data_IF_868744051805
#
_entry.id   IF_868744051805
#
_cell.length_a   1.000
_cell.length_b   1.000
_cell.length_c   1.000
_cell.angle_alpha   90.00
_cell.angle_beta   90.00
_cell.angle_gamma   90.00
#
_symmetry.space_group_name_H-M   'P 1'
#
loop_
_entity.id
_entity.type
_entity.pdbx_description
1 polymer ?
#
# COMPACT_ATOMS: atom_id res chain seq x y z
N UNK A 1 -7.77 35.39 -35.18
CA UNK A 1 -7.56 35.65 -36.86
C UNK A 1 -6.85 34.49 -36.56
N UNK A 2 -6.77 33.42 -37.61
CA UNK A 2 -7.62 32.72 -38.31
C UNK A 2 -7.65 31.37 -37.79
N UNK A 3 -9.07 30.23 -37.86
CA UNK A 3 -8.74 28.99 -37.70
C UNK A 3 -8.55 28.75 -38.75
N UNK A 4 -8.14 27.65 -39.33
CA UNK A 4 -8.24 27.03 -40.48
C UNK A 4 -8.54 25.14 -40.09
N UNK A 5 -9.53 24.61 -40.57
CA UNK A 5 -9.95 22.89 -40.51
C UNK A 5 -9.72 22.36 -41.96
N UNK A 6 -9.07 21.06 -41.91
CA UNK A 6 -8.67 20.62 -43.16
C UNK A 6 -9.64 19.35 -42.91
N UNK A 7 -10.23 18.99 -43.63
CA UNK A 7 -10.73 17.59 -43.92
C UNK A 7 -10.27 16.21 -44.47
N UNK A 8 -10.25 14.92 -43.87
CA UNK A 8 -10.89 14.01 -44.11
C UNK A 8 -10.17 13.27 -45.91
N UNK A 9 -9.47 11.84 -45.23
CA UNK A 9 -9.49 10.93 -45.94
C UNK A 9 -9.95 9.38 -45.35
N UNK A 10 -11.25 9.13 -45.89
CA UNK A 10 -11.57 7.60 -45.68
C UNK A 10 -10.75 6.69 -46.05
N UNK A 11 -10.41 5.81 -45.99
CA UNK A 11 -9.92 4.05 -46.55
C UNK A 11 -10.04 2.83 -45.51
N UNK A 12 -10.57 2.17 -45.54
CA UNK A 12 -11.18 0.87 -45.03
C UNK A 12 -9.92 -0.34 -44.33
N UNK A 13 -11.10 -0.58 -43.29
CA UNK A 13 -11.03 -2.27 -43.00
C UNK A 13 -9.62 -2.94 -43.52
N UNK A 14 -9.14 -3.84 -42.45
CA UNK A 14 -9.26 -5.48 -41.88
C UNK A 14 -8.60 -5.52 -40.58
N UNK A 15 -9.38 -6.08 -40.22
CA UNK A 15 -9.04 -7.10 -38.52
C UNK A 15 -7.79 -7.24 -38.22
N UNK A 16 -7.44 -6.77 -37.28
CA UNK A 16 -6.84 -7.90 -36.44
C UNK A 16 -7.18 -6.90 -34.33
N UNK A 17 -7.90 -7.88 -33.95
CA UNK A 17 -8.15 -7.19 -32.53
C UNK A 17 -7.00 -6.91 -31.52
N UNK A 18 -6.51 -6.02 -30.77
CA UNK A 18 -6.16 -5.83 -29.32
C UNK A 18 -7.22 -4.98 -28.22
N UNK A 19 -7.59 -6.42 -27.54
CA UNK A 19 -9.15 -5.63 -26.85
C UNK A 19 -7.72 -6.18 -26.03
N UNK A 20 -7.33 -6.46 -25.09
CA UNK A 20 -7.25 -6.90 -23.77
C UNK A 20 -6.31 -5.92 -22.52
N UNK A 21 -5.08 -5.01 -23.38
CA UNK A 21 -4.33 -3.88 -22.40
C UNK A 21 -4.66 -2.80 -21.92
N UNK A 22 -5.82 -2.09 -22.31
CA UNK A 22 -6.52 -1.10 -21.73
C UNK A 22 -7.37 -1.22 -21.62
N UNK A 23 -8.41 -1.81 -21.40
CA UNK A 23 -9.48 -2.34 -20.47
C UNK A 23 -9.06 -3.03 -18.65
N UNK A 24 -7.73 -3.32 -18.61
CA UNK A 24 -7.33 -3.75 -17.60
C UNK A 24 -6.92 -2.27 -16.75
N UNK A 25 -6.29 -1.15 -17.49
CA UNK A 25 -5.56 0.10 -16.97
C UNK A 25 -6.99 0.22 -16.33
N UNK A 26 -7.93 0.67 -17.55
CA UNK A 26 -9.12 1.06 -16.54
C UNK A 26 -9.43 0.74 -15.42
N UNK A 27 -10.07 -0.96 -15.35
CA UNK A 27 -10.22 -1.11 -14.51
C UNK A 27 -9.69 -0.75 -12.94
N UNK A 28 -8.54 -0.90 -13.07
CA UNK A 28 -7.75 -0.59 -11.93
C UNK A 28 -7.87 1.15 -11.37
N UNK A 29 -7.57 1.83 -12.82
CA UNK A 29 -8.30 3.00 -12.21
C UNK A 29 -9.09 3.77 -11.88
N UNK A 30 -10.50 2.56 -12.58
CA UNK A 30 -11.88 3.01 -11.74
C UNK A 30 -12.03 2.56 -10.52
N UNK A 31 -11.36 1.14 -9.86
CA UNK A 31 -11.21 0.93 -8.74
C UNK A 31 -10.13 2.01 -7.88
N UNK A 32 -9.82 2.32 -8.30
CA UNK A 32 -8.83 3.35 -7.43
C UNK A 32 -9.67 4.59 -7.29
N UNK A 33 -10.24 5.29 -8.60
CA UNK A 33 -11.35 6.36 -8.27
C UNK A 33 -12.08 6.08 -7.37
N UNK A 34 -13.25 4.58 -6.72
CA UNK A 34 -13.96 4.91 -6.02
C UNK A 34 -13.51 4.29 -4.77
N UNK A 35 -12.39 3.91 -4.46
CA UNK A 35 -11.49 3.86 -3.59
C UNK A 35 -11.12 5.28 -2.60
N UNK A 36 -11.34 6.14 -3.37
CA UNK A 36 -11.43 7.48 -2.91
C UNK A 36 -12.34 8.52 -3.00
N UNK A 37 -13.73 8.09 -3.20
CA UNK A 37 -14.74 8.42 -3.17
C UNK A 37 -15.16 8.29 -1.38
N UNK A 38 -15.18 7.47 -1.31
CA UNK A 38 -15.66 6.99 0.23
C UNK A 38 -14.83 7.86 1.39
N UNK A 39 -13.89 9.09 1.15
CA UNK A 39 -13.51 9.65 2.14
C UNK A 39 -13.92 10.90 1.94
N UNK A 40 -15.35 11.29 2.00
CA UNK A 40 -15.97 12.57 2.34
C UNK A 40 -17.05 12.25 2.75
N UNK A 41 -17.76 11.82 3.83
CA UNK A 41 -18.45 12.04 4.88
C UNK A 41 -18.63 10.88 6.04
N UNK A 42 -18.27 11.53 7.23
CA UNK A 42 -19.58 10.80 8.30
C UNK A 42 -18.67 12.04 9.87
N UNK A 43 -20.10 12.21 10.26
CA UNK A 43 -20.15 12.87 11.68
C UNK A 43 -19.47 12.53 12.95
N UNK A 44 -18.88 13.39 13.52
CA UNK A 44 -18.47 13.11 15.05
C UNK A 44 -19.62 12.00 16.32
N UNK A 45 -18.92 11.01 16.71
CA UNK A 45 -19.26 10.61 18.13
C UNK A 45 -18.17 10.75 19.29
N UNK A 46 -18.95 11.25 20.49
CA UNK A 46 -17.86 10.86 21.74
C UNK A 46 -17.51 9.81 21.99
N UNK A 47 -16.92 9.95 22.86
CA UNK A 47 -16.85 8.05 23.74
C UNK A 47 -15.83 8.36 24.86
N UNK A 48 -16.96 7.46 25.93
CA UNK A 48 -16.44 7.76 27.24
C UNK A 48 -15.45 7.09 27.77
N UNK A 49 -14.67 7.57 28.90
CA UNK A 49 -13.47 6.88 29.47
C UNK A 49 -13.99 6.06 30.49
N UNK A 50 -13.32 4.85 30.62
CA UNK A 50 -13.80 3.92 31.77
C UNK A 50 -12.72 2.90 32.30
N UNK A 51 -12.44 2.96 33.72
CA UNK A 51 -11.24 3.39 34.37
C UNK A 51 -10.10 1.73 34.88
N UNK A 52 -8.78 1.83 35.06
CA UNK A 52 -8.22 0.75 35.31
C UNK A 52 -8.49 -0.11 36.56
N UNK A 53 -8.00 -1.64 36.55
CA UNK A 53 -7.48 -1.75 37.68
C UNK A 53 -6.65 -2.11 38.16
N UNK A 54 -5.90 -2.59 39.42
CA UNK A 54 -4.09 -2.35 39.89
C UNK A 54 -3.90 -4.03 39.85
N UNK A 55 -2.76 -3.96 39.73
CA UNK A 55 -1.69 -4.70 40.78
C UNK A 55 -1.11 -6.55 39.63
N UNK A 56 -0.05 -6.52 39.34
CA UNK A 56 0.77 -7.40 39.29
C UNK A 56 2.19 -7.06 39.67
N UNK A 57 2.52 -7.34 40.77
CA UNK A 57 3.82 -7.35 40.98
C UNK A 57 4.75 -8.00 40.26
N UNK A 58 5.58 -6.38 39.67
CA UNK A 58 6.94 -7.36 38.03
C UNK A 58 8.29 -7.73 39.52
N UNK A 59 8.48 -8.22 39.27
CA UNK A 59 9.77 -8.94 40.01
C UNK A 59 11.50 -8.42 39.19
N UNK A 60 10.93 -7.41 38.69
CA UNK A 60 12.10 -6.54 37.93
C UNK A 60 11.73 -4.70 37.76
N UNK A 61 12.95 -4.18 38.17
CA UNK A 61 12.34 -2.96 38.29
C UNK A 61 12.55 -2.22 36.95
N UNK A 62 11.43 -1.42 36.29
CA UNK A 62 11.26 -0.95 35.63
C UNK A 62 11.89 -0.41 34.73
N UNK A 63 13.26 0.30 35.35
CA UNK A 63 14.34 0.69 34.75
C UNK A 63 15.10 0.05 33.80
N UNK A 64 15.04 -0.53 33.40
CA UNK A 64 15.48 -1.89 32.78
C UNK A 64 14.91 -2.11 31.26
N UNK A 65 13.81 -1.68 30.82
CA UNK A 65 13.40 -1.59 29.70
C UNK A 65 13.77 -0.17 28.84
N UNK A 66 14.23 -0.93 27.90
CA UNK A 66 14.51 0.40 26.98
C UNK A 66 12.93 0.98 26.82
N UNK A 67 13.07 2.56 26.99
CA UNK A 67 12.41 3.34 27.00
C UNK A 67 11.30 3.27 25.62
N UNK A 68 10.08 3.53 25.45
CA UNK A 68 9.25 3.56 24.37
C UNK A 68 10.09 3.63 23.32
N UNK A 69 9.85 3.30 22.43
CA UNK A 69 10.62 2.90 21.08
C UNK A 69 10.55 4.25 20.23
N UNK A 70 11.08 5.33 19.88
CA UNK A 70 11.15 7.00 19.35
C UNK A 70 10.67 6.45 18.21
N UNK A 71 9.53 6.57 17.57
CA UNK A 71 8.66 6.29 16.13
C UNK A 71 9.47 7.58 15.31
N UNK A 72 9.45 8.23 15.84
CA UNK A 72 10.40 9.63 14.95
C UNK A 72 11.86 9.90 14.80
N UNK A 73 12.47 8.78 15.77
CA UNK A 73 14.04 8.51 15.82
C UNK A 73 14.92 8.73 14.10
N UNK A 74 14.24 8.33 13.31
CA UNK A 74 14.58 7.83 11.59
C UNK A 74 14.49 9.40 11.05
N UNK A 75 13.34 9.46 11.12
CA UNK A 75 12.96 10.97 10.74
C UNK A 75 13.64 12.37 11.06
N UNK A 76 13.87 12.20 12.37
CA UNK A 76 14.61 13.33 13.08
C UNK A 76 16.57 13.47 12.83
N UNK A 77 16.91 12.36 12.62
CA UNK A 77 18.26 12.09 11.77
C UNK A 77 18.11 12.78 10.69
N UNK A 78 17.04 11.95 10.26
CA UNK A 78 17.53 12.83 8.81
C UNK A 78 17.10 14.73 8.11
N UNK A 79 16.40 14.63 8.85
CA UNK A 79 16.18 16.39 9.48
C UNK A 79 17.44 16.79 10.16
N UNK A 80 17.94 16.47 10.78
CA UNK A 80 19.56 16.68 11.03
C UNK A 80 20.48 16.87 9.97
N UNK A 81 20.33 16.08 9.01
CA UNK A 81 21.22 15.67 7.76
C UNK A 81 20.95 16.67 6.87
N UNK A 82 20.30 17.69 7.10
CA UNK A 82 19.53 18.47 5.96
C UNK A 82 18.36 18.46 5.03
N UNK A 83 17.82 17.43 5.65
CA UNK A 83 16.37 16.66 4.78
C UNK A 83 15.29 17.50 5.10
N UNK A 84 14.11 18.14 4.09
CA UNK A 84 13.28 18.36 4.41
C UNK A 84 12.28 17.26 4.59
N UNK A 85 11.66 17.05 3.14
CA UNK A 85 10.68 15.77 2.91
C UNK A 85 10.82 14.51 2.94
N UNK A 86 10.91 14.10 3.98
CA UNK A 86 11.07 12.73 4.10
C UNK A 86 10.00 11.71 3.73
N UNK A 87 9.90 10.73 2.90
CA UNK A 87 9.43 10.11 2.96
C UNK A 87 9.33 8.48 3.05
N UNK A 88 8.15 7.97 4.17
CA UNK A 88 8.49 6.78 4.59
C UNK A 88 7.69 6.02 3.15
N UNK A 89 8.01 4.65 3.01
CA UNK A 89 8.10 4.02 1.85
C UNK A 89 7.77 2.14 2.60
N UNK A 90 6.36 1.61 2.09
CA UNK A 90 6.49 0.32 2.45
C UNK A 90 5.08 -0.53 1.21
N UNK A 91 5.69 -1.50 1.57
CA UNK A 91 4.39 -2.83 0.42
C UNK A 91 3.72 -3.62 1.05
N UNK A 92 2.46 -3.75 0.24
CA UNK A 92 1.73 -5.08 0.77
C UNK A 92 1.12 -5.90 -0.30
N UNK A 93 1.56 -7.11 0.00
CA UNK A 93 0.86 -8.65 -0.81
C UNK A 93 2.53 -8.83 -1.13
N UNK A 94 3.41 -9.63 -0.99
CA UNK A 94 4.27 -9.66 -1.85
C UNK A 94 3.96 -11.23 -1.64
N UNK A 95 3.98 -11.63 -0.29
CA UNK A 95 3.24 -13.55 -0.07
C UNK A 95 1.98 -14.36 -0.77
N UNK A 96 0.72 -13.14 -0.95
CA UNK A 96 -0.55 -13.93 -1.78
C UNK A 96 0.25 -14.78 -2.66
N UNK A 97 -1.02 -15.24 -3.46
CA UNK A 97 -1.05 -16.01 -4.65
C UNK A 97 -1.46 -15.35 -5.31
N UNK A 98 -2.65 -14.53 -5.30
CA UNK A 98 -2.98 -13.85 -6.37
C UNK A 98 -3.51 -12.37 -5.89
N UNK A 99 -3.31 -11.99 -7.19
CA UNK A 99 -3.59 -10.28 -6.79
C UNK A 99 -2.47 -9.32 -7.18
N UNK A 100 -2.09 -8.10 -7.29
CA UNK A 100 -1.08 -6.98 -7.08
C UNK A 100 -0.22 -7.01 -5.72
N UNK A 101 0.66 -6.45 -5.96
CA UNK A 101 1.89 -5.91 -5.14
C UNK A 101 1.36 -4.49 -4.79
N UNK A 102 1.20 -4.14 -4.07
CA UNK A 102 1.08 -2.31 -3.70
C UNK A 102 1.84 -1.69 -2.51
N UNK A 103 2.21 -0.65 -3.08
CA UNK A 103 3.25 0.05 -2.29
C UNK A 103 2.70 1.37 -2.40
N UNK A 104 3.00 2.21 -1.21
CA UNK A 104 2.61 3.49 -0.57
C UNK A 104 3.89 4.68 -0.32
N UNK A 105 4.10 5.79 -0.22
CA UNK A 105 4.86 6.80 0.19
C UNK A 105 3.97 7.73 0.89
N UNK A 106 4.92 8.27 1.93
CA UNK A 106 3.97 8.96 2.80
C UNK A 106 4.97 9.94 3.45
N UNK A 107 4.72 11.44 3.38
CA UNK A 107 4.97 12.83 3.49
C UNK A 107 4.61 13.01 4.82
N UNK A 108 5.18 12.91 5.90
CA UNK A 108 4.17 13.76 7.32
C UNK A 108 5.07 14.57 7.63
N UNK A 109 4.40 15.73 8.40
CA UNK A 109 4.83 17.36 8.68
C UNK A 109 5.67 16.85 9.76
N UNK A 110 6.45 17.75 9.63
CA UNK A 110 7.50 18.00 10.92
C UNK A 110 6.80 17.62 12.66
N UNK A 111 7.61 16.74 13.27
CA UNK A 111 6.64 17.01 14.68
C UNK A 111 5.54 16.35 14.91
N UNK A 112 4.23 15.92 13.90
CA UNK A 112 3.76 15.57 13.73
C UNK A 112 3.29 14.49 14.18
N UNK A 113 2.24 13.09 14.84
CA UNK A 113 2.20 12.43 15.18
C UNK A 113 0.55 12.27 14.81
N UNK A 114 0.55 10.75 13.79
CA UNK A 114 -0.13 9.75 13.67
C UNK A 114 -1.43 8.97 14.97
N UNK A 115 -1.96 9.48 15.52
CA UNK A 115 -2.84 8.96 16.60
C UNK A 115 -3.52 7.32 15.63
N UNK A 116 -2.85 6.20 16.66
CA UNK A 116 -3.19 5.18 15.86
C UNK A 116 -2.72 4.26 14.82
N UNK A 117 -1.20 4.95 14.17
CA UNK A 117 -0.94 4.52 13.54
C UNK A 117 0.79 3.80 14.14
N UNK A 118 0.43 2.15 13.98
CA UNK A 118 1.82 1.31 14.34
C UNK A 118 1.29 0.30 13.22
N UNK A 119 2.33 -0.87 13.68
CA UNK A 119 2.48 -2.21 12.80
C UNK A 119 1.26 -2.74 12.01
N UNK A 120 0.90 -1.99 10.80
CA UNK A 120 -0.53 -2.10 10.27
C UNK A 120 -0.90 -4.00 10.12
N UNK A 121 -0.06 -4.96 10.00
CA UNK A 121 -0.45 -6.06 10.53
C UNK A 121 -1.20 -6.51 11.89
N UNK A 122 -0.70 -5.89 12.95
CA UNK A 122 -1.52 -5.64 14.11
C UNK A 122 -2.62 -5.40 14.35
N UNK A 123 -3.46 -4.84 13.30
CA UNK A 123 -4.37 -3.48 13.64
C UNK A 123 -5.30 -4.46 12.89
N UNK A 124 -6.72 -4.34 13.31
CA UNK A 124 -7.92 -4.87 12.56
C UNK A 124 -8.24 -4.09 11.52
N UNK A 125 -9.12 -4.42 10.41
CA UNK A 125 -9.63 -3.69 9.64
C UNK A 125 -9.85 -2.40 9.68
N UNK A 126 -10.87 -2.47 10.74
CA UNK A 126 -11.18 -1.12 11.52
C UNK A 126 -10.61 -0.07 11.70
N UNK A 127 -9.95 -0.31 12.70
CA UNK A 127 -8.27 0.71 13.36
C UNK A 127 -7.69 0.79 11.93
N UNK A 128 -7.55 -0.30 11.00
CA UNK A 128 -6.57 0.36 9.86
C UNK A 128 -7.18 1.57 9.26
N UNK A 129 -8.56 0.97 9.11
CA UNK A 129 -9.25 2.26 7.63
C UNK A 129 -9.53 3.43 8.61
N UNK A 130 -9.44 3.75 9.74
CA UNK A 130 -9.49 4.51 10.73
C UNK A 130 -8.18 5.90 10.90
N UNK A 131 -7.05 4.72 10.69
CA UNK A 131 -5.88 5.35 10.79
C UNK A 131 -5.39 5.81 9.46
N UNK A 132 -5.57 5.35 8.12
CA UNK A 132 -6.29 5.15 6.85
C UNK A 132 -6.43 6.50 6.68
N UNK A 133 -7.90 7.21 7.02
CA UNK A 133 -8.59 8.53 6.77
C UNK A 133 -7.29 9.60 7.53
N UNK A 134 -6.88 9.22 8.96
CA UNK A 134 -6.29 10.17 9.84
C UNK A 134 -4.67 10.43 8.88
N UNK A 135 -4.14 9.86 8.20
CA UNK A 135 -2.87 9.51 7.07
C UNK A 135 -3.57 10.97 6.28
N UNK A 136 -4.89 10.01 5.74
CA UNK A 136 -4.71 11.09 4.55
C UNK A 136 -5.18 12.67 4.70
N UNK A 137 -5.34 12.88 6.02
CA UNK A 137 -5.85 14.07 6.73
C UNK A 137 -4.60 14.90 6.94
N UNK A 138 -3.91 14.44 7.52
CA UNK A 138 -2.13 15.16 8.18
C UNK A 138 -1.36 15.02 7.33
N UNK A 139 -1.09 14.46 6.02
CA UNK A 139 -0.12 13.83 5.19
C UNK A 139 0.27 14.97 4.29
N UNK A 140 0.95 15.75 4.39
CA UNK A 140 1.77 16.45 2.72
C UNK A 140 1.79 15.73 1.73
N UNK A 141 2.03 14.77 1.88
CA UNK A 141 1.45 13.94 0.19
C UNK A 141 1.31 12.39 0.82
N UNK A 142 0.91 11.70 0.06
CA UNK A 142 0.66 10.35 -0.08
C UNK A 142 0.66 9.83 -1.70
N UNK A 143 1.39 9.21 -1.98
CA UNK A 143 1.73 8.15 -3.20
C UNK A 143 1.46 6.62 -2.89
N UNK A 144 1.29 6.05 -4.28
CA UNK A 144 0.54 4.64 -3.81
C UNK A 144 1.39 4.08 -5.70
N UNK A 145 2.44 3.18 -5.88
CA UNK A 145 2.43 1.99 -6.92
C UNK A 145 1.41 1.11 -6.38
N UNK A 146 1.62 0.41 -7.38
CA UNK A 146 0.77 -0.67 -8.05
C UNK A 146 1.05 -1.77 -8.89
N UNK A 147 1.52 -2.87 -9.03
CA UNK A 147 2.05 -3.65 -9.88
C UNK A 147 1.35 -5.12 -9.91
N UNK A 148 1.14 -5.99 -11.04
CA UNK A 148 -0.22 -6.54 -11.40
C UNK A 148 0.25 -7.88 -11.21
N UNK A 149 -0.52 -8.85 -10.96
CA UNK A 149 0.35 -10.63 -10.88
C UNK A 149 0.65 -10.89 -12.52
N UNK A 150 0.75 -10.16 -12.93
CA UNK A 150 1.04 -10.84 -14.41
C UNK A 150 2.73 -10.10 -14.79
N UNK A 151 2.57 -8.79 -13.99
CA UNK A 151 4.01 -8.22 -14.07
C UNK A 151 4.93 -8.87 -13.15
N UNK A 152 4.17 -9.39 -12.07
CA UNK A 152 4.78 -10.08 -10.98
C UNK A 152 5.69 -10.93 -11.66
N UNK A 153 4.95 -12.36 -12.18
CA UNK A 153 5.05 -13.21 -13.05
C UNK A 153 6.46 -13.12 -14.29
N UNK A 154 6.02 -12.09 -14.76
CA UNK A 154 6.96 -11.58 -16.37
C UNK A 154 8.37 -11.46 -15.65
N UNK A 155 8.58 -10.81 -14.23
CA UNK A 155 9.63 -10.90 -13.65
C UNK A 155 9.87 -11.70 -12.30
N UNK A 156 10.05 -10.94 -10.70
CA UNK A 156 9.45 -11.73 -10.04
C UNK A 156 9.51 -10.61 -8.15
N UNK A 157 9.11 -11.25 -7.45
CA UNK A 157 8.20 -10.32 -6.46
C UNK A 157 8.75 -9.35 -6.00
N UNK A 158 10.65 -9.75 -5.61
CA UNK A 158 11.16 -8.66 -5.29
C UNK A 158 11.05 -7.42 -6.40
N UNK A 159 11.52 -7.84 -7.56
CA UNK A 159 11.69 -6.62 -8.45
C UNK A 159 10.05 -5.48 -8.45
N UNK A 160 9.32 -6.42 -8.65
CA UNK A 160 7.88 -5.95 -8.47
C UNK A 160 7.88 -5.01 -7.22
N UNK A 161 7.89 -5.53 -6.57
CA UNK A 161 8.08 -4.71 -5.22
C UNK A 161 8.28 -3.39 -4.99
N UNK A 162 9.69 -3.29 -5.72
CA UNK A 162 10.60 -2.25 -5.80
C UNK A 162 10.09 -1.47 -6.93
N UNK A 163 9.36 -2.22 -7.70
CA UNK A 163 8.74 -1.10 -9.12
C UNK A 163 7.56 0.00 -8.35
N UNK A 164 6.64 -1.55 -7.78
CA UNK A 164 5.60 -0.73 -7.11
C UNK A 164 6.10 0.58 -6.30
N UNK A 165 7.13 0.34 -5.15
CA UNK A 165 7.80 1.34 -4.83
C UNK A 165 7.97 2.94 -4.94
N UNK A 166 9.16 1.99 -6.39
CA UNK A 166 8.86 3.32 -7.34
C UNK A 166 8.39 4.12 -7.77
N UNK A 167 7.08 3.70 -8.46
CA UNK A 167 5.76 4.02 -9.01
C UNK A 167 5.22 5.14 -7.18
N UNK A 168 4.93 5.01 -6.05
CA UNK A 168 4.18 5.55 -5.00
C UNK A 168 5.10 6.56 -5.02
N UNK A 169 6.92 6.60 -4.99
CA UNK A 169 7.53 7.90 -4.61
C UNK A 169 7.45 8.54 -6.34
N UNK A 170 7.40 8.83 -6.83
CA UNK A 170 7.27 9.32 -8.51
C UNK A 170 5.78 9.97 -8.22
N UNK A 171 4.85 9.27 -7.66
CA UNK A 171 3.47 10.05 -7.76
C UNK A 171 3.13 10.53 -6.56
N UNK A 172 4.24 11.22 -5.72
CA UNK A 172 4.46 12.40 -4.91
C UNK A 172 4.40 13.76 -5.06
N UNK A 173 3.42 14.64 -4.57
CA UNK A 173 3.60 16.15 -4.64
C UNK A 173 3.48 16.65 -3.17
N UNK A 174 4.34 17.58 -3.16
CA UNK A 174 6.01 17.87 -3.15
C UNK A 174 6.53 16.28 -3.69
N UNK A 175 7.72 16.43 -4.22
CA UNK A 175 8.94 15.03 -4.68
C UNK A 175 10.02 15.56 -2.82
N UNK A 176 10.09 13.74 -2.56
CA UNK A 176 10.85 14.13 -1.53
C UNK A 176 12.05 13.88 -1.85
N UNK A 177 12.81 14.46 -0.52
CA UNK A 177 14.35 14.75 -0.97
C UNK A 177 14.88 13.49 -0.17
N UNK A 178 14.46 12.69 0.87
CA UNK A 178 14.94 11.83 1.26
C UNK A 178 13.43 10.82 1.56
N UNK A 179 14.41 9.47 1.57
CA UNK A 179 13.38 8.53 1.94
C UNK A 179 13.88 7.29 2.77
N UNK A 180 12.78 7.05 3.89
CA UNK A 180 13.39 5.47 4.59
C UNK A 180 12.02 4.69 4.10
N UNK A 181 13.30 3.44 3.91
CA UNK A 181 12.34 2.65 3.08
C UNK A 181 12.29 1.25 3.72
N UNK A 182 11.26 0.61 3.96
CA UNK A 182 11.20 -0.92 4.79
C UNK A 182 11.65 -1.82 3.96
N UNK A 183 12.83 -2.78 4.45
CA UNK A 183 13.55 -4.14 4.27
C UNK A 183 14.96 -3.33 4.11
N UNK A 184 15.42 -4.29 3.07
CA UNK A 184 16.54 -4.39 3.35
C UNK A 184 17.73 -3.86 1.72
N UNK A 185 16.57 -3.81 0.52
CA UNK A 185 16.89 -2.99 -0.57
C UNK A 185 16.51 -2.04 -1.07
N UNK A 186 17.04 -0.84 -1.56
CA UNK A 186 16.84 0.31 -1.94
C UNK A 186 15.73 0.51 -2.90
N UNK A 187 14.94 1.28 -3.60
CA UNK A 187 14.68 1.74 -3.98
C UNK A 187 15.30 2.13 -5.22
N UNK A 188 15.25 1.84 -6.58
CA UNK A 188 16.06 2.59 -7.89
C UNK A 188 15.56 3.60 -7.98
N UNK A 189 16.37 4.44 -7.37
CA UNK A 189 16.33 6.12 -7.98
C UNK A 189 17.33 6.88 -7.05
N UNK A 190 17.83 8.28 -7.70
CA UNK A 190 18.39 9.36 -7.09
C UNK A 190 18.67 9.53 -5.67
N UNK A 191 17.39 9.80 -5.50
CA UNK A 191 16.83 10.43 -4.20
C UNK A 191 17.86 9.56 -3.02
N UNK A 192 18.08 10.34 -2.19
CA UNK A 192 18.69 10.09 -1.04
C UNK A 192 18.28 8.70 -0.33
N UNK A 193 18.35 8.07 0.65
CA UNK A 193 17.97 7.15 0.95
C UNK A 193 18.51 6.09 2.06
N UNK A 194 17.30 5.55 3.00
CA UNK A 194 17.94 4.36 3.91
C UNK A 194 17.03 3.38 4.24
N UNK A 195 17.43 2.29 4.25
CA UNK A 195 16.82 0.54 4.30
C UNK A 195 16.41 0.98 5.67
N UNK A 196 15.41 0.26 5.86
CA UNK A 196 15.11 -0.03 7.84
C UNK A 196 14.75 -1.40 7.79
N UNK A 197 15.27 -2.18 8.67
CA UNK A 197 14.54 -3.43 8.41
C UNK A 197 13.20 -3.31 9.45
N UNK A 198 12.31 -4.08 9.46
CA UNK A 198 11.44 -3.41 10.42
C UNK A 198 11.24 -2.07 10.37
N UNK A 199 10.85 -1.60 9.47
CA UNK A 199 10.67 -0.11 9.37
C UNK A 199 9.18 0.27 9.97
N UNK A 200 8.25 -0.38 9.18
CA UNK A 200 7.16 -0.32 9.85
C UNK A 200 6.81 -0.17 11.49
N UNK A 201 7.65 -0.50 12.12
CA UNK A 201 7.88 -0.34 14.05
C UNK A 201 8.65 0.70 14.14
N UNK A 202 9.67 1.22 13.65
CA UNK A 202 10.66 2.32 14.44
C UNK A 202 10.54 3.17 13.11
N UNK A 203 9.65 3.33 12.39
CA UNK A 203 9.72 4.76 12.05
C UNK A 203 8.47 4.94 11.67
N UNK A 204 7.71 6.16 11.93
CA UNK A 204 6.45 6.93 11.54
C UNK A 204 5.80 6.95 10.41
N UNK A 205 6.46 7.54 9.78
CA UNK A 205 6.13 7.69 7.95
C UNK A 205 6.50 6.50 7.26
N UNK A 206 6.84 5.31 8.02
CA UNK A 206 7.27 3.62 7.15
C UNK A 206 5.96 3.25 7.38
N UNK A 207 5.20 3.54 8.72
CA UNK A 207 4.43 2.63 9.37
C UNK A 207 3.10 3.52 8.67
N UNK A 208 3.06 4.60 8.68
CA UNK A 208 1.84 5.02 8.00
C UNK A 208 1.77 4.85 6.27
N UNK A 209 2.79 4.73 5.50
CA UNK A 209 2.76 4.16 4.20
C UNK A 209 2.14 2.38 4.24
N UNK A 210 2.79 1.78 5.21
CA UNK A 210 2.22 0.23 5.60
C UNK A 210 0.95 0.46 5.59
N UNK A 211 0.39 0.88 6.44
CA UNK A 211 -1.37 1.20 6.39
C UNK A 211 -1.60 1.48 5.28
N UNK A 212 -1.38 2.88 4.50
CA UNK A 212 -2.08 2.92 3.28
C UNK A 212 -1.89 2.09 2.42
N UNK A 213 -0.59 1.20 1.67
CA UNK A 213 -0.61 0.18 1.17
C UNK A 213 -1.24 -0.99 1.52
N UNK A 214 -1.78 -1.58 2.28
CA UNK A 214 -2.24 -2.29 3.08
C UNK A 214 -3.78 -1.90 2.68
N UNK A 215 -4.32 -1.20 2.97
CA UNK A 215 -5.96 -0.67 3.09
C UNK A 215 -6.25 -0.40 1.28
N UNK A 216 -5.08 -0.33 0.43
CA UNK A 216 -5.25 0.16 -0.80
C UNK A 216 -5.61 -1.20 -1.53
N UNK A 217 -4.88 -2.09 -0.62
CA UNK A 217 -4.01 -3.48 -1.70
C UNK A 217 -5.99 -4.57 -1.31
N UNK A 218 -6.22 -4.53 0.21
CA UNK A 218 -7.55 -5.25 0.56
C UNK A 218 -8.70 -4.72 -0.05
N UNK A 219 -8.54 -2.96 -0.46
CA UNK A 219 -9.98 -2.46 -1.38
C UNK A 219 -9.99 -3.40 -2.69
N UNK A 220 -8.53 -3.74 -3.71
CA UNK A 220 -8.97 -4.25 -4.41
C UNK A 220 -8.85 -5.54 -4.45
N UNK A 221 -8.74 -6.42 -3.66
CA UNK A 221 -9.17 -7.57 -3.04
C UNK A 221 -10.40 -7.80 -3.30
N UNK A 222 -10.82 -6.59 -2.48
CA UNK A 222 -12.72 -6.46 -2.48
C UNK A 222 -13.16 -6.40 -3.58
N UNK A 223 -12.89 -5.34 -4.98
CA UNK A 223 -12.98 -5.32 -6.13
C UNK A 223 -12.98 -6.76 -6.60
N UNK A 224 -11.77 -7.31 -7.08
CA UNK A 224 -11.51 -8.99 -7.35
C UNK A 224 -12.73 -9.92 -6.81
N UNK A 225 -12.82 -9.68 -5.58
CA UNK A 225 -13.84 -10.76 -5.02
C UNK A 225 -15.57 -10.45 -5.71
N UNK A 226 -15.78 -9.51 -6.22
CA UNK A 226 -17.13 -9.12 -6.88
C UNK A 226 -16.97 -9.58 -8.23
N UNK A 227 -16.06 -9.67 -8.85
CA UNK A 227 -15.39 -10.20 -10.18
C UNK A 227 -14.92 -12.68 -10.30
N UNK A 228 -14.77 -12.72 -9.27
CA UNK A 228 -14.24 -14.27 -8.77
C UNK A 228 -14.77 -14.72 -7.72
N UNK A 229 -16.17 -14.52 -7.31
CA UNK A 229 -16.45 -14.97 -5.89
C UNK A 229 -16.10 -15.87 -5.54
N UNK A 230 -16.02 -16.98 -6.11
CA UNK A 230 -15.62 -18.48 -5.70
C UNK A 230 -14.18 -18.73 -5.15
N UNK A 231 -13.23 -17.67 -5.21
CA UNK A 231 -12.01 -17.76 -4.49
C UNK A 231 -11.52 -16.99 -3.30
N UNK A 232 -12.63 -16.57 -2.94
CA UNK A 232 -12.81 -16.20 -1.34
C UNK A 232 -12.11 -15.20 -0.92
N UNK A 233 -11.89 -13.81 -2.08
CA UNK A 233 -10.78 -12.85 -1.79
C UNK A 233 -11.43 -11.53 -1.23
N UNK A 234 -12.82 -12.08 -0.47
CA UNK A 234 -12.92 -11.53 0.45
C UNK A 234 -12.18 -11.49 2.21
N UNK A 235 -12.31 -12.32 1.91
CA UNK A 235 -11.69 -13.08 3.22
C UNK A 235 -10.08 -13.29 3.24
N UNK A 236 -9.82 -14.16 2.40
CA UNK A 236 -8.24 -14.40 1.98
C UNK A 236 -7.44 -13.59 1.54
N UNK A 237 -8.09 -12.08 1.32
CA UNK A 237 -6.77 -11.50 0.73
C UNK A 237 -5.90 -11.95 -0.68
N UNK A 238 -6.22 -13.10 -1.42
CA UNK A 238 -5.49 -13.66 -2.10
C UNK A 238 -4.38 -14.74 -1.21
N UNK A 239 -3.98 -14.79 -0.18
CA UNK A 239 -3.24 -15.67 0.56
C UNK A 239 -3.73 -17.07 0.33
N UNK A 240 -2.53 -18.13 0.40
CA UNK A 240 -2.75 -19.64 0.07
C UNK A 240 -3.52 -19.83 1.28
N UNK A 241 -4.75 -19.79 1.80
CA UNK A 241 -5.58 -20.83 3.04
C UNK A 241 -5.82 -21.65 2.39
N UNK A 242 -6.39 -22.57 3.32
CA UNK A 242 -6.91 -24.01 2.64
C UNK A 242 -7.96 -23.67 1.85
N UNK A 243 -9.21 -22.79 1.97
CA UNK A 243 -10.22 -22.54 1.87
C UNK A 243 -9.56 -22.31 0.06
N UNK A 244 -8.91 -21.08 -0.22
CA UNK A 244 -8.35 -20.39 -1.48
C UNK A 244 -7.73 -21.87 -2.71
N UNK A 245 -6.42 -22.40 -1.86
CA UNK A 245 -5.97 -23.82 -3.06
C UNK A 245 -6.92 -24.71 -3.32
N UNK A 246 -7.78 -24.90 -2.21
CA UNK A 246 -9.34 -25.47 -2.70
C UNK A 246 -9.94 -25.18 -3.96
N UNK A 247 -9.79 -23.86 -3.73
CA UNK A 247 -10.72 -23.05 -4.87
C UNK A 247 -10.11 -23.23 -6.48
N UNK A 248 -8.98 -23.19 -6.17
CA UNK A 248 -7.60 -23.41 -7.28
C UNK A 248 -8.05 -24.79 -7.74
N UNK A 249 -7.85 -25.51 -6.78
CA UNK A 249 -7.36 -27.38 -7.31
C UNK A 249 -9.71 -27.29 -7.99
N UNK A 250 -10.20 -25.98 -8.13
CA UNK A 250 -11.53 -27.03 -8.54
C UNK A 250 -12.17 -26.25 -9.25
N UNK A 251 -11.32 -24.88 -10.06
CA UNK A 251 -11.46 -23.87 -11.01
C UNK A 251 -10.71 -23.55 -11.59
N UNK A 252 -9.56 -24.03 -11.38
CA UNK A 252 -8.41 -23.27 -11.95
C UNK A 252 -7.72 -22.25 -11.61
N UNK A 253 -6.48 -21.82 -11.83
CA UNK A 253 -6.09 -20.24 -11.55
C UNK A 253 -7.12 -19.08 -12.38
N UNK A 254 -7.67 -17.91 -11.90
CA UNK A 254 -8.01 -16.68 -12.96
C UNK A 254 -6.83 -16.00 -12.74
N UNK A 255 -7.09 -14.97 -13.97
CA UNK A 255 -6.44 -13.67 -14.33
C UNK A 255 -5.79 -13.64 -13.44
N UNK A 256 -5.93 -13.14 -12.48
CA UNK A 256 -5.37 -12.45 -11.23
C UNK A 256 -4.61 -13.54 -10.30
N UNK A 257 -4.09 -14.26 -10.86
CA UNK A 257 -3.45 -15.81 -9.94
C UNK A 257 -2.19 -15.09 -10.29
N UNK A 258 -0.98 -15.47 -9.11
CA UNK A 258 0.15 -15.81 -9.96
C UNK A 258 1.31 -16.77 -10.02
N UNK A 259 0.87 -16.89 -10.98
CA UNK A 259 1.02 -18.57 -11.59
C UNK A 259 3.04 -19.23 -11.52
N UNK A 260 3.70 -17.83 -11.51
CA UNK A 260 4.55 -18.47 -10.91
C UNK A 260 4.62 -19.14 -9.20
N UNK A 261 3.76 -18.53 -8.43
CA UNK A 261 3.87 -18.76 -7.26
C UNK A 261 3.72 -20.46 -6.84
N UNK A 262 3.88 -21.23 -6.14
CA UNK A 262 4.28 -22.24 -5.32
C UNK A 262 2.93 -22.75 -5.34
N UNK A 263 2.03 -23.65 -5.37
CA UNK A 263 0.85 -23.92 -5.02
C UNK A 263 -0.88 -23.34 -6.00
N UNK A 264 -0.12 -22.51 -7.24
CA UNK A 264 -0.95 -21.81 -8.12
C UNK A 264 -1.37 -22.71 -9.39
N UNK A 265 0.15 -23.46 -9.98
CA UNK A 265 0.51 -24.74 -10.92
C UNK A 265 0.48 -25.48 -10.68
#
# INVERSE_FOLDING_TARGET
MHLQVARGIRGDTSSCTPGSVREFSGTIMAVLKEALKDSCSNKRHHFFFMARTPNTLSLFPESDFPSEIDVLYHESLARKSGYRLIAGVDEAGRGPLAGPVVAAAVILPEGETVEGVRDSKAMTEKAREEAFFRINETALAVGVGVVSAKAIDESNILKASLDAMKQAVVSLSPFPDFLLVDGTYPVSMATAQRCLVKGDRISLSVSAASVVAKVYRDRIMRSYHALYPRYGFLENKGYGTAGHLAAIRAHGACPIHRLTFRGVA
#
